data_IF_409881064838
#
_entry.id   IF_409881064838
#
_cell.length_a   1.000
_cell.length_b   1.000
_cell.length_c   1.000
_cell.angle_alpha   90.00
_cell.angle_beta   90.00
_cell.angle_gamma   90.00
#
_symmetry.space_group_name_H-M   'P 1'
#
loop_
_entity.id
_entity.type
_entity.pdbx_description
1 polymer ?
#
# COMPACT_ATOMS: atom_id res chain seq x y z
N UNK A 1 23.90 -1.39 2.18
CA UNK A 1 23.95 -0.20 1.08
C UNK A 1 23.23 1.01 1.41
N UNK A 2 24.37 2.33 1.16
CA UNK A 2 23.80 3.46 1.67
C UNK A 2 22.75 3.98 0.52
N UNK A 3 21.65 4.41 1.78
CA UNK A 3 20.40 5.00 0.63
C UNK A 3 20.91 6.00 0.23
N UNK A 4 20.94 6.05 -1.25
CA UNK A 4 21.24 7.17 -2.15
C UNK A 4 20.14 8.28 -1.07
N UNK A 5 20.87 9.55 -1.40
CA UNK A 5 20.22 10.50 -0.97
C UNK A 5 19.25 11.38 -2.03
N UNK A 6 17.99 11.63 -1.60
CA UNK A 6 17.28 12.03 -2.66
C UNK A 6 17.60 13.48 -3.35
N UNK A 7 18.46 13.58 -3.39
CA UNK A 7 19.40 14.57 -3.96
C UNK A 7 19.78 14.18 -4.87
N UNK A 8 20.38 13.18 -5.58
CA UNK A 8 21.07 13.11 -6.92
C UNK A 8 19.69 13.27 -7.92
N UNK A 9 20.03 13.79 -8.95
CA UNK A 9 19.05 14.53 -10.50
C UNK A 9 18.79 13.19 -10.87
N UNK A 10 17.18 13.22 -10.91
CA UNK A 10 17.29 11.35 -11.67
C UNK A 10 17.48 11.35 -12.95
N UNK A 11 17.92 10.26 -13.63
CA UNK A 11 18.25 9.98 -14.74
C UNK A 11 16.94 10.68 -15.82
N UNK A 12 17.55 11.10 -16.84
CA UNK A 12 16.05 11.53 -18.17
C UNK A 12 15.56 10.50 -18.59
N UNK A 13 15.85 9.27 -18.27
CA UNK A 13 14.89 8.53 -18.19
C UNK A 13 14.04 7.54 -17.46
N UNK A 14 14.03 8.29 -16.16
CA UNK A 14 12.92 8.31 -15.28
C UNK A 14 12.22 9.13 -15.21
N UNK A 15 11.99 9.96 -16.32
CA UNK A 15 10.83 11.01 -16.53
C UNK A 15 10.53 10.71 -17.79
N UNK A 16 10.79 10.00 -18.49
CA UNK A 16 10.08 9.64 -20.08
C UNK A 16 9.37 8.75 -19.78
N UNK A 17 7.71 9.23 -20.39
CA UNK A 17 6.83 8.43 -20.81
C UNK A 17 6.43 8.19 -21.72
N UNK A 18 7.57 7.86 -22.70
CA UNK A 18 7.36 7.84 -24.07
C UNK A 18 6.27 8.57 -24.66
N UNK A 19 4.83 8.67 -24.47
CA UNK A 19 3.85 9.47 -24.94
C UNK A 19 3.38 10.84 -23.67
N UNK A 20 3.14 11.08 -24.48
CA UNK A 20 1.75 12.79 -24.00
C UNK A 20 1.07 12.06 -23.30
N UNK A 21 0.56 12.10 -22.18
CA UNK A 21 -0.05 12.03 -21.17
C UNK A 21 -1.29 13.06 -20.83
N UNK A 22 -2.46 12.83 -20.47
CA UNK A 22 -3.50 13.84 -20.20
C UNK A 22 -3.51 13.46 -18.99
N UNK A 23 -3.19 15.19 -18.23
CA UNK A 23 -3.72 14.67 -16.46
C UNK A 23 -4.90 15.23 -16.54
N UNK A 24 -6.05 14.67 -15.85
CA UNK A 24 -6.92 15.06 -14.63
C UNK A 24 -7.18 15.15 -13.26
N UNK A 25 -7.81 16.52 -13.10
CA UNK A 25 -7.70 16.27 -11.55
C UNK A 25 -9.43 16.57 -11.56
N UNK A 26 -10.00 15.85 -10.12
CA UNK A 26 -11.19 15.86 -9.75
C UNK A 26 -11.32 16.86 -8.28
N UNK A 27 -11.82 18.45 -8.86
CA UNK A 27 -12.50 18.96 -8.03
C UNK A 27 -13.19 18.59 -6.83
N UNK A 28 -13.75 17.14 -7.15
CA UNK A 28 -14.16 17.00 -5.71
C UNK A 28 -13.93 15.93 -4.70
N UNK A 29 -12.74 14.77 -4.91
CA UNK A 29 -11.97 14.18 -4.48
C UNK A 29 -10.47 14.78 -4.30
N UNK A 30 -10.08 15.36 -5.23
CA UNK A 30 -8.75 15.66 -5.32
C UNK A 30 -7.95 14.93 -6.18
N UNK A 31 -8.63 13.57 -6.74
CA UNK A 31 -7.58 12.53 -7.21
C UNK A 31 -6.65 13.31 -8.44
N UNK A 32 -6.12 13.33 -8.73
CA UNK A 32 -5.18 13.19 -10.21
C UNK A 32 -4.95 11.70 -10.78
N UNK A 33 -5.37 11.86 -12.10
CA UNK A 33 -5.60 10.84 -12.78
C UNK A 33 -4.81 10.84 -14.38
N UNK A 34 -3.88 10.08 -14.60
CA UNK A 34 -2.81 10.11 -15.85
C UNK A 34 -4.12 9.54 -16.84
N UNK A 35 -3.98 10.01 -17.80
CA UNK A 35 -4.68 9.27 -18.72
C UNK A 35 -4.37 8.97 -20.25
N UNK A 36 -4.41 7.88 -21.15
CA UNK A 36 -4.06 7.85 -22.26
C UNK A 36 -4.67 9.10 -23.14
N UNK A 37 -3.83 9.78 -24.09
CA UNK A 37 -4.09 10.75 -25.10
C UNK A 37 -5.49 10.72 -25.90
N UNK A 38 -5.44 9.13 -25.93
CA UNK A 38 -6.84 8.91 -26.71
C UNK A 38 -8.22 8.71 -25.55
N UNK A 39 -7.93 8.40 -24.06
CA UNK A 39 -8.87 8.27 -23.77
C UNK A 39 -9.83 9.59 -22.93
N UNK A 40 -10.93 10.08 -23.51
CA UNK A 40 -12.16 10.55 -22.79
C UNK A 40 -12.81 10.31 -21.58
N UNK A 41 -12.29 10.68 -20.40
CA UNK A 41 -13.31 10.66 -19.15
C UNK A 41 -13.96 11.51 -18.62
N UNK A 42 -15.26 11.46 -18.77
CA UNK A 42 -15.65 12.83 -18.14
C UNK A 42 -16.15 12.44 -16.47
N UNK A 43 -15.82 11.33 -16.07
CA UNK A 43 -16.09 10.85 -14.66
C UNK A 43 -14.92 10.50 -14.27
N UNK A 44 -14.74 10.93 -12.57
CA UNK A 44 -13.67 10.34 -11.72
C UNK A 44 -14.12 9.17 -11.43
N UNK A 45 -12.93 8.60 -12.03
CA UNK A 45 -12.84 6.75 -11.18
C UNK A 45 -12.75 6.30 -9.44
N UNK A 46 -12.56 6.93 -8.66
CA UNK A 46 -12.28 7.55 -7.62
C UNK A 46 -13.65 7.97 -7.17
N UNK A 47 -14.73 8.77 -7.44
CA UNK A 47 -15.46 9.26 -6.77
C UNK A 47 -17.10 9.36 -7.43
N UNK A 48 -16.71 8.75 -8.78
CA UNK A 48 -17.64 9.22 -10.11
C UNK A 48 -18.24 10.99 -9.98
N UNK A 49 -17.83 11.62 -9.56
CA UNK A 49 -18.42 12.95 -10.05
C UNK A 49 -17.57 13.10 -11.16
N UNK A 50 -18.53 14.20 -12.59
CA UNK A 50 -18.43 14.81 -13.41
C UNK A 50 -17.80 15.98 -13.23
N UNK A 51 -17.38 16.78 -12.25
CA UNK A 51 -16.33 17.92 -11.90
C UNK A 51 -14.81 17.53 -11.80
N UNK A 52 -14.25 17.29 -13.31
CA UNK A 52 -13.08 17.03 -13.40
C UNK A 52 -12.67 17.92 -14.67
N UNK A 53 -11.38 18.63 -14.18
CA UNK A 53 -10.88 19.30 -15.14
C UNK A 53 -9.12 18.93 -15.20
N UNK A 54 -9.23 18.58 -17.16
CA UNK A 54 -8.12 18.31 -17.72
C UNK A 54 -6.57 19.44 -17.67
N UNK A 55 -5.38 18.70 -16.76
CA UNK A 55 -4.12 19.60 -17.56
C UNK A 55 -3.46 19.42 -18.15
N UNK A 56 -2.28 19.67 -18.76
CA UNK A 56 -1.00 19.25 -19.73
C UNK A 56 -0.30 18.29 -18.56
N UNK A 57 0.26 17.75 -19.10
CA UNK A 57 0.42 16.65 -17.88
C UNK A 57 2.61 16.92 -17.48
N UNK A 58 2.43 17.28 -16.05
CA UNK A 58 3.58 17.46 -15.59
C UNK A 58 4.96 16.17 -15.69
N UNK A 59 5.71 16.65 -16.89
CA UNK A 59 6.49 15.64 -17.36
C UNK A 59 7.53 15.75 -15.70
N UNK A 60 7.70 16.12 -14.87
CA UNK A 60 8.58 16.30 -13.55
C UNK A 60 7.90 15.19 -12.82
N UNK A 61 6.80 14.44 -12.95
CA UNK A 61 6.53 12.97 -12.63
C UNK A 61 7.48 12.06 -13.28
N UNK A 62 8.15 10.87 -11.62
CA UNK A 62 8.68 9.79 -12.47
C UNK A 62 8.01 9.07 -12.60
N UNK A 63 8.14 7.91 -13.86
CA UNK A 63 7.86 7.18 -14.64
C UNK A 63 7.65 6.08 -13.28
N UNK A 64 6.75 5.07 -13.16
CA UNK A 64 7.06 4.02 -12.67
C UNK A 64 7.30 2.95 -13.27
N UNK A 65 8.52 2.15 -13.06
CA UNK A 65 9.66 1.07 -13.40
C UNK A 65 8.88 -0.29 -13.45
N UNK A 66 7.85 -0.67 -12.71
CA UNK A 66 7.55 -2.12 -12.23
C UNK A 66 5.62 -1.98 -12.43
N UNK A 67 5.08 -2.16 -12.76
CA UNK A 67 3.50 -2.34 -12.23
C UNK A 67 3.41 -4.29 -11.93
N UNK A 68 2.32 -4.51 -11.32
CA UNK A 68 1.28 -5.35 -10.88
C UNK A 68 0.36 -5.40 -11.80
N UNK A 69 0.17 -6.60 -12.63
CA UNK A 69 -1.19 -6.85 -13.61
C UNK A 69 -2.17 -6.88 -12.65
N UNK A 70 -3.65 -6.61 -13.46
CA UNK A 70 -4.31 -7.31 -13.14
C UNK A 70 -4.89 -8.40 -13.12
N UNK A 71 -4.48 -9.70 -12.19
CA UNK A 71 -4.88 -11.22 -12.16
C UNK A 71 -6.44 -11.69 -12.64
N UNK A 72 -7.48 -11.05 -11.75
CA UNK A 72 -8.74 -10.90 -11.88
C UNK A 72 -8.87 -10.20 -13.52
N UNK A 73 -10.17 -10.44 -13.76
CA UNK A 73 -10.88 -9.93 -14.73
C UNK A 73 -12.06 -9.70 -14.65
N UNK A 74 -12.37 -8.49 -15.00
CA UNK A 74 -13.53 -7.69 -14.70
C UNK A 74 -14.81 -8.49 -14.11
N UNK A 75 -15.02 -9.65 -14.95
CA UNK A 75 -16.49 -10.33 -14.84
C UNK A 75 -16.11 -10.80 -13.49
N UNK A 76 -15.46 -12.09 -13.04
CA UNK A 76 -15.00 -12.40 -11.67
C UNK A 76 -15.42 -11.63 -10.54
N UNK A 77 -14.27 -10.57 -11.19
CA UNK A 77 -14.01 -9.03 -9.64
C UNK A 77 -15.66 -8.88 -9.51
N UNK A 78 -16.89 -8.62 -10.16
CA UNK A 78 -17.85 -7.78 -10.50
C UNK A 78 -18.91 -9.49 -9.54
N UNK A 79 -18.69 -10.42 -9.95
CA UNK A 79 -19.22 -11.56 -9.03
C UNK A 79 -18.99 -11.78 -7.51
N UNK A 80 -17.39 -11.59 -7.41
CA UNK A 80 -17.14 -11.87 -6.03
C UNK A 80 -17.53 -10.58 -5.07
N UNK A 81 -17.92 -9.36 -5.54
CA UNK A 81 -17.90 -8.01 -4.59
C UNK A 81 -19.82 -8.25 -4.44
N UNK A 82 -20.87 -8.98 -5.69
CA UNK A 82 -21.72 -8.58 -5.81
C UNK A 82 -22.19 -10.16 -4.60
N UNK A 83 -21.24 -11.23 -4.22
CA UNK A 83 -21.61 -12.08 -3.26
C UNK A 83 -21.08 -11.32 -1.82
N UNK A 84 -19.76 -10.91 -1.96
CA UNK A 84 -19.37 -10.50 -0.49
C UNK A 84 -20.82 -9.29 0.04
N UNK A 85 -21.66 -8.44 -0.89
CA UNK A 85 -22.47 -7.59 -0.63
C UNK A 85 -23.77 -7.96 -0.28
N UNK A 86 -23.87 -9.41 -0.66
CA UNK A 86 -24.80 -10.22 -0.48
C UNK A 86 -25.07 -11.47 0.91
N UNK A 87 -23.56 -11.37 1.03
CA UNK A 87 -23.59 -12.71 2.14
C UNK A 87 -23.96 -11.87 3.95
N UNK A 88 -23.77 -10.64 4.26
CA UNK A 88 -23.95 -10.16 5.29
C UNK A 88 -25.45 -10.25 5.61
N UNK A 89 -26.25 -10.88 6.61
CA UNK A 89 -27.39 -10.54 7.25
C UNK A 89 -28.19 -8.97 7.21
N UNK A 90 -26.75 -7.85 7.51
CA UNK A 90 -27.33 -6.92 7.91
C UNK A 90 -27.56 -5.75 6.41
N UNK A 91 -26.80 -6.70 5.49
CA UNK A 91 -27.02 -6.02 4.44
C UNK A 91 -28.23 -5.82 3.88
N UNK A 92 -28.83 -4.12 3.34
CA UNK A 92 -29.94 -4.24 2.64
C UNK A 92 -29.94 -5.06 1.33
N UNK A 93 -31.30 -5.74 1.23
CA UNK A 93 -31.37 -6.31 0.15
C UNK A 93 -31.44 -5.15 -1.14
N UNK A 94 -31.45 -4.09 -1.17
CA UNK A 94 -31.21 -3.46 -2.60
C UNK A 94 -30.11 -2.92 -2.49
N UNK A 95 -29.15 -2.92 -1.57
CA UNK A 95 -27.72 -2.56 -2.34
C UNK A 95 -26.80 -3.46 -3.41
N UNK A 96 -27.21 -4.39 -3.33
CA UNK A 96 -26.80 -4.86 -5.37
C UNK A 96 -27.35 -4.41 -6.15
N UNK A 97 -28.33 -4.09 -5.93
CA UNK A 97 -29.37 -3.16 -7.12
C UNK A 97 -28.44 -1.71 -7.29
N UNK A 98 -27.87 -0.83 -5.94
CA UNK A 98 -28.29 0.35 -6.08
C UNK A 98 -26.50 0.70 -5.92
N UNK A 99 -25.54 -0.31 -5.99
CA UNK A 99 -24.16 -0.24 -6.54
C UNK A 99 -23.64 0.18 -7.41
N UNK A 100 -24.69 -0.16 -8.65
CA UNK A 100 -24.14 0.68 -9.90
C UNK A 100 -23.51 -0.19 -10.62
N UNK A 101 -22.90 -1.73 -10.11
CA UNK A 101 -21.81 -2.66 -10.25
C UNK A 101 -21.99 -3.29 -11.61
N UNK A 102 -22.12 -2.22 -12.82
CA UNK A 102 -22.77 -2.28 -14.16
C UNK A 102 -21.16 -2.29 -15.30
N UNK A 103 -20.53 -1.60 -14.10
CA UNK A 103 -18.80 -1.43 -14.97
C UNK A 103 -18.17 -1.57 -14.08
N UNK A 104 -16.71 -1.69 -14.13
CA UNK A 104 -15.61 -2.05 -12.78
C UNK A 104 -14.33 -1.16 -13.84
N UNK A 105 -14.02 -0.33 -13.24
CA UNK A 105 -12.90 0.20 -13.82
C UNK A 105 -11.57 -0.13 -12.69
N UNK A 106 -10.64 -0.41 -13.35
CA UNK A 106 -9.21 -1.01 -12.87
C UNK A 106 -8.46 0.41 -12.68
N UNK A 107 -7.92 0.43 -11.50
CA UNK A 107 -6.83 1.34 -11.27
C UNK A 107 -5.82 1.13 -10.46
N UNK A 108 -4.28 1.75 -11.04
CA UNK A 108 -3.11 1.52 -10.86
C UNK A 108 -2.58 2.59 -9.67
N UNK A 109 -2.13 1.67 -8.55
CA UNK A 109 -2.42 2.76 -7.30
C UNK A 109 -0.38 2.87 -7.14
N UNK A 110 0.50 4.34 -7.26
CA UNK A 110 1.77 4.13 -7.09
C UNK A 110 2.33 3.73 -5.48
N UNK A 111 3.47 2.97 -5.69
CA UNK A 111 3.87 2.46 -4.72
C UNK A 111 5.43 2.89 -4.43
N UNK A 112 6.09 3.32 -3.67
CA UNK A 112 7.18 2.80 -3.49
C UNK A 112 7.59 2.36 -2.51
N UNK A 113 9.18 1.56 -2.74
CA UNK A 113 9.71 0.18 -2.49
C UNK A 113 11.06 0.71 -2.01
N UNK A 114 11.56 0.24 -0.78
CA UNK A 114 12.41 0.72 0.28
C UNK A 114 13.30 -0.86 0.88
N UNK A 115 14.69 -0.71 0.95
CA UNK A 115 15.14 -1.91 1.46
C UNK A 115 16.04 -1.19 2.47
N UNK A 116 16.36 -1.28 3.28
CA UNK A 116 16.31 -0.97 4.71
C UNK A 116 17.33 -1.42 5.77
N UNK A 117 18.38 -1.68 6.28
CA UNK A 117 19.04 -2.29 7.40
C UNK A 117 18.52 -1.50 8.82
N UNK A 118 17.89 -1.64 9.80
CA UNK A 118 17.89 -1.41 10.71
C UNK A 118 18.60 -1.90 11.92
N UNK A 119 19.35 -1.08 13.19
CA UNK A 119 20.11 -1.63 14.15
C UNK A 119 19.79 -1.03 15.05
N UNK A 120 19.54 -1.10 16.58
CA UNK A 120 18.85 -0.95 17.63
C UNK A 120 19.41 -1.58 18.85
N UNK A 121 19.85 -0.61 19.87
CA UNK A 121 20.31 -1.34 20.84
C UNK A 121 19.48 -1.14 21.94
N UNK A 122 19.23 -1.86 22.87
CA UNK A 122 18.45 -2.22 24.21
C UNK A 122 18.87 -2.42 25.30
N UNK A 123 18.13 -1.77 26.22
CA UNK A 123 18.67 -2.36 28.29
C UNK A 123 17.34 -2.12 28.35
N UNK A 124 17.40 -3.30 28.98
CA UNK A 124 16.00 -3.59 29.98
C UNK A 124 16.03 -4.73 31.59
N UNK A 125 15.33 -4.37 32.20
CA UNK A 125 15.25 -5.44 33.44
C UNK A 125 14.49 -6.69 33.34
N UNK A 126 15.24 -7.64 33.31
CA UNK A 126 14.58 -9.18 32.78
C UNK A 126 14.23 -10.02 33.71
N UNK A 127 13.36 -10.56 34.48
CA UNK A 127 13.38 -11.37 34.98
C UNK A 127 13.56 -12.80 35.04
N UNK A 128 14.04 -13.49 36.09
CA UNK A 128 14.83 -14.73 36.09
C UNK A 128 14.37 -15.62 36.32
N UNK A 129 13.04 -16.23 37.07
CA UNK A 129 12.68 -17.29 37.65
C UNK A 129 14.03 -18.87 38.01
N UNK A 130 14.25 -17.96 39.50
CA UNK A 130 14.66 -18.98 40.38
C UNK A 130 13.85 -20.12 41.36
N UNK A 131 14.36 -20.84 41.78
CA UNK A 131 13.65 -21.90 43.13
C UNK A 131 14.82 -22.01 44.13
N UNK A 132 14.30 -22.04 45.25
CA UNK A 132 14.58 -22.02 46.24
C UNK A 132 13.85 -23.19 47.24
N UNK A 133 14.78 -24.10 47.53
CA UNK A 133 14.20 -25.35 48.55
C UNK A 133 14.36 -24.87 49.95
N UNK A 134 13.31 -25.10 51.01
CA UNK A 134 13.65 -24.65 52.41
C UNK A 134 14.24 -25.73 52.78
N UNK A 135 14.42 -25.92 53.92
CA UNK A 135 15.35 -27.14 54.92
C UNK A 135 13.98 -27.66 55.16
N UNK A 136 12.36 -27.77 55.26
CA UNK A 136 11.76 -28.66 54.87
C UNK A 136 11.25 -29.24 53.73
N UNK A 137 11.75 -29.44 52.67
CA UNK A 137 11.78 -29.46 51.49
C UNK A 137 10.86 -29.21 50.70
N UNK A 138 10.08 -28.17 50.39
CA UNK A 138 9.15 -27.06 50.18
C UNK A 138 9.94 -26.19 49.11
N UNK A 139 9.59 -26.55 47.64
CA UNK A 139 10.47 -25.63 46.22
C UNK A 139 9.46 -24.00 46.68
N UNK A 140 10.32 -23.29 46.45
CA UNK A 140 9.57 -21.88 46.23
C UNK A 140 10.49 -21.07 45.21
N UNK A 141 9.34 -20.73 44.11
CA UNK A 141 9.57 -19.94 42.87
C UNK A 141 9.85 -18.55 43.27
N UNK A 142 10.90 -17.58 43.06
CA UNK A 142 10.80 -16.23 43.41
C UNK A 142 11.84 -15.81 41.85
N UNK A 143 11.25 -14.55 41.46
CA UNK A 143 11.81 -13.79 40.25
C UNK A 143 12.96 -12.71 40.90
N UNK A 144 14.51 -12.92 39.98
CA UNK A 144 15.07 -12.01 40.40
C UNK A 144 15.62 -10.95 39.02
N UNK A 145 15.05 -10.12 38.71
CA UNK A 145 15.45 -8.57 38.07
C UNK A 145 17.03 -8.52 37.85
N UNK A 146 17.13 -8.18 36.89
CA UNK A 146 18.56 -8.30 36.08
C UNK A 146 18.59 -7.51 34.73
N UNK A 147 19.51 -6.17 35.03
CA UNK A 147 19.88 -5.51 33.88
C UNK A 147 20.56 -6.00 32.54
N UNK A 148 20.02 -6.60 31.80
CA UNK A 148 20.37 -6.76 30.56
C UNK A 148 20.16 -5.85 29.87
N UNK A 149 21.50 -5.83 28.15
CA UNK A 149 21.76 -4.97 26.99
C UNK A 149 22.08 -6.27 25.99
N UNK A 150 21.44 -6.01 24.57
CA UNK A 150 21.89 -6.30 23.79
C UNK A 150 21.60 -5.63 22.65
N UNK A 151 21.98 -6.01 21.27
CA UNK A 151 21.75 -5.39 20.00
C UNK A 151 20.67 -6.18 19.27
N UNK A 152 19.76 -5.60 18.06
CA UNK A 152 19.21 -6.52 16.97
C UNK A 152 19.17 -5.69 15.72
N UNK A 153 19.59 -6.44 15.07
CA UNK A 153 19.49 -6.21 13.46
C UNK A 153 18.78 -6.40 12.81
N UNK A 154 18.26 -6.00 12.13
CA UNK A 154 16.88 -6.38 11.32
C UNK A 154 16.38 -5.52 9.57
N UNK A 155 16.96 -6.60 8.94
CA UNK A 155 16.77 -5.94 7.19
C UNK A 155 15.64 -6.17 6.97
N UNK A 156 15.50 -5.27 6.21
CA UNK A 156 13.70 -4.57 5.66
C UNK A 156 13.80 -4.74 4.39
N UNK A 157 13.12 -5.57 3.44
CA UNK A 157 13.50 -6.20 2.46
C UNK A 157 11.77 -5.18 1.96
N UNK A 158 11.94 -4.57 0.10
CA UNK A 158 10.52 -4.24 -0.22
C UNK A 158 9.73 -3.81 0.49
N UNK A 159 10.06 -2.90 1.09
CA UNK A 159 8.78 -2.16 2.17
C UNK A 159 8.11 -0.90 0.98
N UNK A 160 6.57 -1.48 1.22
CA UNK A 160 5.77 -0.93 -0.10
C UNK A 160 5.13 0.35 1.29
N UNK A 161 5.08 1.33 0.51
CA UNK A 161 4.93 3.34 0.95
C UNK A 161 3.90 3.33 -0.70
N UNK A 162 2.42 3.65 0.26
CA UNK A 162 2.08 4.79 -0.85
C UNK A 162 2.59 5.84 -1.22
N UNK A 163 2.52 5.51 -2.76
CA UNK A 163 2.84 7.24 -3.21
C UNK A 163 1.77 8.13 -3.80
N UNK A 164 0.55 7.76 -2.83
CA UNK A 164 -0.83 8.48 -2.67
C UNK A 164 -1.13 9.35 -1.42
N UNK A 165 -1.03 10.57 -1.10
CA UNK A 165 -1.92 10.93 0.09
C UNK A 165 -3.40 10.92 -0.06
N UNK A 166 -4.19 10.36 -1.39
CA UNK A 166 -5.56 11.09 -1.51
C UNK A 166 -6.36 9.85 -0.86
N UNK A 167 -6.15 8.77 -0.53
CA UNK A 167 -6.47 7.71 -0.02
C UNK A 167 -6.59 7.48 1.38
N UNK A 168 -7.76 6.57 2.08
CA UNK A 168 -7.42 6.51 3.62
C UNK A 168 -6.19 5.74 3.65
N UNK A 169 -5.18 6.21 4.39
CA UNK A 169 -4.29 4.84 4.94
C UNK A 169 -4.60 3.63 5.44
N UNK A 170 -5.53 3.38 6.14
CA UNK A 170 -6.26 2.14 6.33
C UNK A 170 -6.48 1.18 5.11
N UNK A 171 -7.08 1.66 4.08
CA UNK A 171 -7.47 1.62 3.25
C UNK A 171 -6.39 0.66 2.25
N UNK A 172 -5.23 1.69 2.42
CA UNK A 172 -3.96 1.28 1.58
C UNK A 172 -3.57 0.05 2.72
N UNK A 173 -3.32 0.00 3.73
CA UNK A 173 -2.91 -1.32 4.53
C UNK A 173 -3.67 -2.19 4.20
N UNK A 174 -4.76 -2.34 3.83
CA UNK A 174 -5.72 -3.62 3.70
C UNK A 174 -5.28 -4.34 2.41
N UNK A 175 -4.95 -3.79 1.49
CA UNK A 175 -4.78 -3.38 -0.12
C UNK A 175 -3.12 -4.01 -0.50
N UNK A 176 -2.58 -3.47 0.55
CA UNK A 176 -1.03 -3.92 0.07
C UNK A 176 -0.20 -4.79 -0.28
N UNK A 177 -1.05 -5.93 0.30
CA UNK A 177 -0.61 -7.18 0.32
C UNK A 177 -0.49 -7.93 -1.51
N UNK A 178 0.62 -7.02 -1.94
CA UNK A 178 0.52 -7.49 -3.38
C UNK A 178 1.79 -8.26 -4.09
N UNK A 179 1.63 -9.49 -4.68
CA UNK A 179 2.57 -10.13 -4.94
C UNK A 179 3.53 -9.41 -5.60
N UNK A 180 4.72 -9.22 -5.14
CA UNK A 180 5.84 -8.55 -5.99
C UNK A 180 6.40 -9.57 -6.61
N UNK A 181 6.54 -10.86 -6.28
CA UNK A 181 6.80 -11.75 -7.87
C UNK A 181 6.12 -11.64 -9.19
N UNK A 182 5.17 -11.28 -9.37
CA UNK A 182 4.25 -11.14 -10.94
C UNK A 182 4.41 -9.91 -11.13
N UNK A 183 5.44 -8.99 -10.59
CA UNK A 183 5.73 -7.62 -10.98
C UNK A 183 6.73 -7.83 -12.23
N UNK A 184 5.93 -7.16 -13.52
CA UNK A 184 6.24 -6.79 -14.92
C UNK A 184 6.95 -5.40 -15.43
N UNK A 185 7.92 -5.24 -16.51
CA UNK A 185 8.28 -3.98 -16.62
C UNK A 185 7.46 -2.90 -17.12
N UNK A 186 7.15 -2.07 -17.20
CA UNK A 186 6.32 -0.83 -17.23
C UNK A 186 6.79 0.16 -18.74
N UNK A 187 5.90 -0.94 -19.67
CA UNK A 187 6.51 -0.09 -20.77
C UNK A 187 5.72 1.11 -21.01
#
# INVERSE_FOLDING_TARGET
AQASPIAQAPRSDEYDWGQERNELECNNCGATILLDPKSLTHVCPFCGSSSVVQHAFDHDKMRPRYLVPFLVEAQPAMQNIKEWLGSSWMTPSDLQKRAGLDELTGIYLPYWTFDATTSATWKAEVGHTRTRTDSKGRTQTYTVWKWENGSVRLPINDLLVAGTGKLNQRLLDEVDQFNLGSLVEYD
#
